data_IF_192728905719
#
_entry.id   IF_192728905719
#
_cell.length_a   1.000
_cell.length_b   1.000
_cell.length_c   1.000
_cell.angle_alpha   90.00
_cell.angle_beta   90.00
_cell.angle_gamma   90.00
#
_symmetry.space_group_name_H-M   'P 1'
#
loop_
_entity.id
_entity.type
_entity.pdbx_description
1 polymer ?
#
# COMPACT_ATOMS: atom_id res chain seq x y z
N UNK A 1 -50.50 2.22 0.91
CA UNK A 1 -51.31 3.61 0.76
C UNK A 1 -52.20 3.18 -0.11
N UNK A 2 -52.99 4.14 -0.02
CA UNK A 2 -54.66 4.27 -0.55
C UNK A 2 -54.97 4.77 -1.64
N UNK A 3 -55.21 4.60 -3.24
CA UNK A 3 -55.41 5.51 -4.23
C UNK A 3 -57.23 5.53 -3.97
N UNK A 4 -57.61 6.57 -4.00
CA UNK A 4 -58.86 7.37 -4.53
C UNK A 4 -59.03 8.00 -5.60
N UNK A 5 -60.23 7.47 -6.25
CA UNK A 5 -60.46 8.46 -7.05
C UNK A 5 -61.83 8.06 -7.82
N UNK A 6 -62.08 9.23 -9.24
CA UNK A 6 -63.59 9.59 -9.63
C UNK A 6 -64.05 8.37 -10.25
N UNK A 7 -63.34 7.41 -10.90
CA UNK A 7 -63.73 6.33 -11.17
C UNK A 7 -62.37 5.13 -11.73
N UNK A 8 -62.97 3.71 -11.17
CA UNK A 8 -61.48 2.51 -10.97
C UNK A 8 -60.93 2.43 -12.01
N UNK A 9 -61.62 3.08 -13.50
CA UNK A 9 -60.12 3.26 -14.23
C UNK A 9 -58.75 4.38 -13.74
N UNK A 10 -59.29 5.10 -13.60
CA UNK A 10 -58.42 5.94 -13.02
C UNK A 10 -57.22 5.93 -12.30
N UNK A 11 -58.14 5.55 -10.97
CA UNK A 11 -57.54 4.44 -9.61
C UNK A 11 -56.81 3.46 -10.64
N UNK A 12 -56.91 2.51 -11.18
CA UNK A 12 -55.89 1.39 -12.02
C UNK A 12 -54.59 1.80 -13.00
N UNK A 13 -54.78 2.92 -13.45
CA UNK A 13 -54.07 3.65 -14.36
C UNK A 13 -52.76 4.65 -13.63
N UNK A 14 -53.90 5.37 -12.15
CA UNK A 14 -52.63 5.49 -11.01
C UNK A 14 -52.02 4.55 -10.67
N UNK A 15 -52.45 3.34 -10.25
CA UNK A 15 -51.59 2.75 -9.98
C UNK A 15 -50.31 1.82 -10.71
N UNK A 16 -50.97 1.68 -11.92
CA UNK A 16 -49.78 0.98 -13.14
C UNK A 16 -48.79 2.40 -13.08
N UNK A 17 -49.02 3.79 -13.24
CA UNK A 17 -47.99 4.75 -13.30
C UNK A 17 -47.30 4.93 -12.31
N UNK A 18 -47.71 4.61 -10.85
CA UNK A 18 -46.63 4.62 -9.40
C UNK A 18 -45.85 3.19 -9.97
N UNK A 19 -45.98 1.92 -10.20
CA UNK A 19 -45.59 0.74 -9.89
C UNK A 19 -44.84 0.81 -11.08
N UNK A 20 -45.22 1.46 -12.48
CA UNK A 20 -43.92 1.93 -13.21
C UNK A 20 -42.87 2.95 -12.90
N UNK A 21 -42.93 3.95 -11.99
CA UNK A 21 -41.95 4.76 -11.18
C UNK A 21 -41.26 4.10 -10.34
N UNK A 22 -41.55 3.50 -9.56
CA UNK A 22 -41.13 2.87 -8.36
C UNK A 22 -40.16 1.69 -9.34
N UNK A 23 -40.84 1.14 -10.44
CA UNK A 23 -39.80 -0.36 -11.15
C UNK A 23 -38.20 1.01 -12.01
N UNK A 24 -38.57 1.62 -11.91
CA UNK A 24 -37.86 2.59 -13.33
C UNK A 24 -36.93 3.13 -12.28
N UNK A 25 -37.02 3.16 -11.17
CA UNK A 25 -36.06 4.11 -9.91
C UNK A 25 -35.35 3.17 -8.97
N UNK A 26 -35.63 1.84 -9.90
CA UNK A 26 -34.99 0.70 -8.71
C UNK A 26 -33.76 0.77 -10.12
N UNK A 27 -32.45 0.28 -9.30
CA UNK A 27 -31.02 0.31 -10.02
C UNK A 27 -30.10 0.02 -8.82
N UNK A 28 -29.10 -1.17 -9.87
CA UNK A 28 -28.15 -2.28 -9.03
C UNK A 28 -27.02 -1.40 -9.84
N UNK A 29 -26.09 -1.48 -9.09
CA UNK A 29 -24.77 -1.18 -9.47
C UNK A 29 -23.86 -2.26 -8.50
N UNK A 30 -23.03 -2.55 -9.20
CA UNK A 30 -21.70 -3.85 -9.04
C UNK A 30 -20.34 -3.25 -8.84
N UNK A 31 -19.35 -3.41 -7.82
CA UNK A 31 -18.37 -3.20 -7.86
C UNK A 31 -17.23 -3.79 -7.59
N UNK A 32 -16.63 -4.31 -8.31
CA UNK A 32 -15.52 -5.83 -8.56
C UNK A 32 -14.29 -4.77 -8.15
N UNK A 33 -13.13 -5.78 -7.28
CA UNK A 33 -12.01 -5.24 -6.46
C UNK A 33 -11.63 -6.12 -5.76
N UNK A 34 -10.29 -6.57 -6.18
CA UNK A 34 -9.09 -7.33 -5.71
C UNK A 34 -9.22 -6.93 -3.69
N UNK A 35 -8.80 -5.54 -3.96
CA UNK A 35 -9.26 -4.92 -2.17
C UNK A 35 -9.97 -5.61 -1.39
N UNK A 36 -11.51 -5.96 -2.00
CA UNK A 36 -12.65 -6.07 -1.54
C UNK A 36 -12.03 -7.64 -0.53
N UNK A 37 -10.97 -8.41 -0.39
CA UNK A 37 -10.88 -9.48 0.11
C UNK A 37 -10.18 -9.08 1.44
N UNK A 38 -9.58 -7.59 1.36
CA UNK A 38 -8.93 -7.12 2.69
C UNK A 38 -10.29 -6.59 3.62
N UNK A 39 -11.55 -6.64 3.41
CA UNK A 39 -12.20 -5.80 4.11
C UNK A 39 -12.36 -6.70 5.52
N UNK A 40 -12.06 -6.05 6.51
CA UNK A 40 -12.51 -6.38 8.01
C UNK A 40 -13.51 -5.94 9.16
N UNK A 41 -13.73 -6.30 10.01
CA UNK A 41 -14.85 -5.83 10.67
C UNK A 41 -15.34 -4.46 10.42
N UNK A 42 -14.48 -3.34 10.58
CA UNK A 42 -14.74 -2.02 10.09
C UNK A 42 -15.43 -1.81 9.30
N UNK A 43 -14.57 -2.41 8.20
CA UNK A 43 -15.91 -2.29 6.89
C UNK A 43 -17.05 -2.65 6.65
N UNK A 44 -17.07 -4.12 6.97
CA UNK A 44 -18.25 -4.41 6.97
C UNK A 44 -19.25 -4.16 8.03
N UNK A 45 -19.40 -3.28 8.99
CA UNK A 45 -19.73 -2.79 9.77
C UNK A 45 -19.89 -0.85 9.17
N UNK A 46 -19.21 -0.63 8.52
CA UNK A 46 -19.69 0.64 7.76
C UNK A 46 -20.55 0.32 6.49
N UNK A 47 -20.56 -0.94 5.82
CA UNK A 47 -21.36 -1.65 4.74
C UNK A 47 -22.79 -1.53 5.43
N UNK A 48 -23.03 -2.18 7.02
CA UNK A 48 -23.90 -2.57 6.99
C UNK A 48 -24.99 -1.33 7.72
N UNK A 49 -23.97 -0.13 8.31
CA UNK A 49 -24.31 0.85 8.83
C UNK A 49 -24.72 1.80 6.93
N UNK A 50 -24.08 1.88 6.29
CA UNK A 50 -24.56 2.42 4.71
C UNK A 50 -25.92 1.59 4.35
N UNK A 51 -26.07 0.42 4.52
CA UNK A 51 -27.43 -0.20 4.05
C UNK A 51 -28.38 0.09 5.38
N UNK A 52 -28.21 0.20 5.93
CA UNK A 52 -29.17 0.58 7.33
C UNK A 52 -29.84 2.21 6.79
N UNK A 53 -29.16 3.10 7.15
CA UNK A 53 -29.17 4.93 6.27
C UNK A 53 -29.93 5.00 5.29
N UNK A 54 -29.21 4.00 3.96
CA UNK A 54 -29.48 4.78 2.33
C UNK A 54 -30.57 3.82 2.03
N UNK A 55 -31.28 2.63 3.21
CA UNK A 55 -32.05 1.65 2.77
C UNK A 55 -32.01 0.94 1.27
N UNK A 56 -30.89 0.43 1.05
CA UNK A 56 -30.29 0.01 0.03
C UNK A 56 -30.19 -1.55 0.09
N UNK A 57 -30.04 -2.42 -0.24
CA UNK A 57 -29.30 -4.32 0.10
C UNK A 57 -27.73 -3.92 -0.51
N UNK A 58 -26.91 -4.12 -0.09
CA UNK A 58 -25.50 -4.18 -0.05
C UNK A 58 -25.73 -6.27 -0.13
N UNK A 59 -24.68 -6.91 -0.74
CA UNK A 59 -24.54 -8.08 -0.68
C UNK A 59 -22.94 -7.90 -1.31
N UNK A 60 -22.62 -8.99 -0.37
CA UNK A 60 -20.58 -9.79 -0.80
C UNK A 60 -20.27 -10.52 -1.35
N UNK A 61 -20.27 -10.39 -2.68
CA UNK A 61 -20.00 -11.84 -3.38
C UNK A 61 -18.32 -12.29 -3.27
N UNK A 62 -17.96 -12.62 -1.94
CA UNK A 62 -16.49 -13.00 -1.86
C UNK A 62 -16.16 -14.08 -2.39
N UNK A 63 -17.03 -15.29 -3.44
CA UNK A 63 -16.87 -16.59 -4.52
C UNK A 63 -15.70 -15.76 -5.63
N UNK A 64 -16.32 -14.77 -6.07
CA UNK A 64 -15.98 -14.29 -7.08
C UNK A 64 -14.58 -14.14 -6.97
N UNK A 65 -13.91 -13.76 -8.38
CA UNK A 65 -12.25 -13.45 -8.36
C UNK A 65 -12.42 -12.42 -9.37
N UNK A 66 -12.41 -11.19 -9.55
CA UNK A 66 -12.15 -10.22 -8.33
C UNK A 66 -13.57 -10.61 -7.35
N UNK A 67 -13.87 -10.24 -5.90
CA UNK A 67 -14.97 -10.23 -5.28
C UNK A 67 -15.90 -8.95 -5.41
N UNK A 68 -16.82 -9.13 -5.65
CA UNK A 68 -17.51 -7.77 -5.90
C UNK A 68 -18.63 -7.66 -4.54
N UNK A 69 -19.70 -6.46 -4.63
CA UNK A 69 -20.22 -6.06 -4.03
C UNK A 69 -21.48 -5.72 -5.05
N UNK A 70 -22.58 -6.16 -4.79
CA UNK A 70 -23.34 -5.89 -5.35
C UNK A 70 -24.41 -4.63 -4.29
N UNK A 71 -24.87 -3.66 -4.94
CA UNK A 71 -25.85 -2.30 -4.32
C UNK A 71 -27.32 -2.15 -4.94
N UNK A 72 -28.27 -2.93 -4.36
CA UNK A 72 -29.53 -2.20 -4.92
C UNK A 72 -30.50 -1.59 -4.09
N UNK A 73 -31.47 -0.66 -5.00
CA UNK A 73 -32.05 -0.09 -4.64
C UNK A 73 -32.78 1.35 -5.02
N UNK A 74 -33.01 2.37 -4.76
CA UNK A 74 -33.50 3.54 -5.49
C UNK A 74 -32.16 4.42 -6.32
N UNK A 75 -31.82 5.06 -7.44
CA UNK A 75 -31.36 5.51 -8.10
C UNK A 75 -29.94 6.29 -7.44
N UNK A 76 -30.59 7.23 -6.65
CA UNK A 76 -30.07 8.11 -5.86
C UNK A 76 -29.19 7.51 -4.72
N UNK A 77 -29.51 6.78 -4.13
CA UNK A 77 -28.82 5.86 -2.99
C UNK A 77 -27.78 4.78 -3.13
N UNK A 78 -28.37 4.36 -4.35
CA UNK A 78 -27.35 3.42 -4.67
C UNK A 78 -25.78 4.42 -5.23
N UNK A 79 -26.38 5.47 -6.23
CA UNK A 79 -25.06 6.16 -6.15
C UNK A 79 -24.57 6.40 -5.37
N UNK A 80 -24.81 6.98 -4.04
CA UNK A 80 -24.34 7.99 -3.17
C UNK A 80 -23.87 6.17 -2.45
N UNK A 81 -23.96 5.58 -2.32
CA UNK A 81 -23.16 4.12 -1.68
C UNK A 81 -22.48 3.74 -2.27
N UNK A 82 -22.11 3.86 -3.59
CA UNK A 82 -21.51 3.25 -4.61
C UNK A 82 -19.91 4.38 -4.26
N UNK A 83 -20.38 5.13 -4.03
CA UNK A 83 -19.42 5.62 -4.14
C UNK A 83 -18.76 6.04 -2.59
N UNK A 84 -19.29 5.69 -1.81
CA UNK A 84 -18.90 5.73 -0.20
C UNK A 84 -17.95 3.79 -0.31
N UNK A 85 -18.55 3.41 -1.16
CA UNK A 85 -17.98 1.40 -0.81
C UNK A 85 -16.45 2.22 -1.92
N UNK A 86 -16.66 3.03 -3.10
CA UNK A 86 -15.11 2.97 -3.70
C UNK A 86 -14.23 3.79 -2.90
N UNK A 87 -14.54 4.84 -2.17
CA UNK A 87 -13.82 5.66 -1.20
C UNK A 87 -13.34 4.54 0.30
N UNK A 88 -13.97 3.30 0.31
CA UNK A 88 -13.58 2.92 1.25
C UNK A 88 -12.09 1.89 0.66
N UNK A 89 -12.18 0.97 -0.45
CA UNK A 89 -11.23 0.29 -1.15
C UNK A 89 -9.97 1.24 -1.54
N UNK A 90 -10.57 2.69 -1.95
CA UNK A 90 -8.95 3.39 -2.41
C UNK A 90 -8.16 3.58 -0.68
N UNK A 91 -9.06 3.87 -0.02
CA UNK A 91 -8.18 4.05 1.71
C UNK A 91 -7.84 3.06 2.12
N UNK A 92 -7.83 1.60 1.46
CA UNK A 92 -7.20 0.68 1.72
C UNK A 92 -5.78 0.41 1.14
N UNK A 93 -6.10 0.76 -0.33
CA UNK A 93 -5.12 1.13 -0.91
C UNK A 93 -3.90 2.08 -0.83
N UNK A 94 -4.24 3.05 -0.72
CA UNK A 94 -3.54 4.25 0.18
C UNK A 94 -2.60 3.70 1.48
N UNK A 95 -3.26 3.00 2.27
CA UNK A 95 -2.83 2.72 3.18
C UNK A 95 -1.63 1.99 3.30
N UNK A 96 -1.90 0.64 2.20
CA UNK A 96 -1.00 0.27 1.86
C UNK A 96 0.42 0.30 1.20
N UNK A 97 0.07 1.35 0.19
CA UNK A 97 0.91 2.00 -0.85
C UNK A 97 1.92 3.00 0.30
N UNK A 98 1.52 3.59 1.27
CA UNK A 98 2.08 4.37 2.01
C UNK A 98 2.80 3.50 3.46
N UNK A 99 2.40 2.56 4.02
CA UNK A 99 2.94 1.43 4.55
C UNK A 99 4.47 0.78 3.32
N UNK A 100 4.12 0.05 2.56
CA UNK A 100 5.48 0.12 1.24
C UNK A 100 5.77 1.15 1.30
N UNK A 101 5.61 2.91 0.72
CA UNK A 101 6.62 3.83 0.61
C UNK A 101 7.59 4.06 2.27
N UNK A 102 6.90 3.64 3.20
CA UNK A 102 7.51 4.04 4.60
C UNK A 102 8.49 2.89 5.22
N UNK A 103 8.20 1.82 4.73
CA UNK A 103 9.16 0.45 4.72
C UNK A 103 10.48 1.20 3.65
N UNK A 104 10.39 1.17 2.38
CA UNK A 104 11.52 1.47 1.42
C UNK A 104 12.12 2.66 2.04
N UNK A 105 11.74 3.47 2.76
CA UNK A 105 12.55 4.84 3.05
C UNK A 105 12.91 4.25 3.94
N UNK A 106 12.59 3.60 4.95
CA UNK A 106 13.17 3.33 6.14
C UNK A 106 15.05 2.31 5.83
N UNK A 107 14.46 1.66 4.71
CA UNK A 107 15.61 1.17 4.68
C UNK A 107 16.91 1.93 4.21
N UNK A 108 16.49 2.88 3.17
CA UNK A 108 17.37 3.74 3.16
C UNK A 108 18.10 5.13 3.95
N UNK A 109 17.14 4.83 4.78
CA UNK A 109 17.58 6.57 5.83
C UNK A 109 16.62 5.95 6.96
N UNK A 110 17.50 6.14 8.12
CA UNK A 110 16.54 6.55 9.46
C UNK A 110 17.17 7.67 10.31
N UNK A 111 15.79 8.21 10.45
CA UNK A 111 15.92 9.40 11.16
C UNK A 111 15.92 8.78 13.15
N UNK A 112 16.68 9.40 13.54
CA UNK A 112 16.87 9.14 15.01
C UNK A 112 16.36 10.28 15.80
N UNK A 113 16.08 10.36 17.29
CA UNK A 113 15.88 11.52 18.38
C UNK A 113 16.81 10.99 19.65
N UNK A 114 17.23 11.54 20.23
CA UNK A 114 17.77 11.13 21.71
C UNK A 114 16.88 10.45 23.07
N UNK A 115 17.37 9.25 22.94
CA UNK A 115 16.76 8.42 23.63
C UNK A 115 17.21 8.41 25.60
N UNK A 116 17.24 7.56 26.08
CA UNK A 116 17.38 7.51 27.74
C UNK A 116 19.24 6.84 27.58
N UNK A 117 19.62 7.78 28.39
CA UNK A 117 21.55 7.38 28.36
C UNK A 117 22.22 7.86 27.30
N UNK A 118 21.99 8.46 27.12
CA UNK A 118 22.91 9.03 25.73
C UNK A 118 22.65 8.38 24.45
N UNK A 119 21.74 7.02 24.08
CA UNK A 119 21.11 6.47 23.41
C UNK A 119 20.58 7.12 22.13
N UNK A 120 20.83 6.81 20.86
CA UNK A 120 19.28 7.37 19.51
C UNK A 120 18.50 6.16 19.75
N UNK A 121 17.50 6.45 19.62
CA UNK A 121 16.44 6.11 19.18
C UNK A 121 15.80 6.51 17.74
N UNK A 122 15.25 5.23 17.16
CA UNK A 122 14.53 5.19 15.54
C UNK A 122 13.15 5.71 16.02
N UNK A 123 12.85 6.82 14.90
CA UNK A 123 11.34 7.11 14.79
C UNK A 123 11.24 5.77 13.83
N UNK A 124 9.19 5.49 14.33
CA UNK A 124 8.58 4.92 13.60
C UNK A 124 8.93 4.72 12.02
N UNK A 125 8.41 3.76 11.33
CA UNK A 125 8.51 3.68 9.72
C UNK A 125 7.85 4.93 8.82
N UNK A 126 6.70 4.97 9.55
CA UNK A 126 5.91 6.40 9.03
C UNK A 126 6.29 7.83 9.40
N UNK A 127 6.69 8.05 10.60
CA UNK A 127 7.16 9.43 11.06
C UNK A 127 8.65 9.25 10.52
N UNK A 128 9.51 8.41 10.04
CA UNK A 128 10.81 8.28 9.46
C UNK A 128 10.50 8.67 8.29
N UNK A 129 9.60 8.28 7.51
CA UNK A 129 9.12 8.69 5.95
C UNK A 129 8.59 9.70 6.27
N UNK A 130 7.96 10.49 7.07
CA UNK A 130 7.06 11.74 7.00
C UNK A 130 8.66 12.87 7.58
N UNK A 131 9.12 12.60 8.07
CA UNK A 131 10.53 13.48 8.12
C UNK A 131 11.50 13.67 6.78
N UNK A 132 12.04 12.29 6.20
CA UNK A 132 12.44 12.16 5.07
C UNK A 132 11.38 12.84 3.90
N UNK A 133 10.04 12.85 3.42
CA UNK A 133 9.75 13.24 2.80
C UNK A 133 9.87 14.95 2.60
N UNK A 134 9.46 15.90 3.98
CA UNK A 134 9.05 16.52 4.18
C UNK A 134 10.58 17.32 3.94
N UNK A 135 11.81 16.51 4.31
CA UNK A 135 13.07 17.20 4.04
C UNK A 135 13.34 17.18 2.52
N UNK A 136 13.16 16.22 1.74
CA UNK A 136 13.19 16.14 0.28
C UNK A 136 12.07 17.54 -0.47
N UNK A 137 11.21 17.91 0.16
CA UNK A 137 10.75 18.87 -0.12
C UNK A 137 11.27 19.94 0.07
N UNK A 138 11.93 20.39 0.81
CA UNK A 138 12.36 21.38 1.54
C UNK A 138 10.90 22.13 2.21
N UNK A 139 10.57 21.62 3.06
CA UNK A 139 9.42 22.09 3.94
C UNK A 139 10.32 22.61 5.03
N UNK A 140 10.44 23.92 5.77
CA UNK A 140 10.99 24.63 6.87
C UNK A 140 10.97 23.35 8.17
N UNK A 141 9.46 23.40 8.60
CA UNK A 141 9.58 22.14 9.60
C UNK A 141 8.53 21.56 9.18
N UNK A 142 8.48 20.59 10.36
CA UNK A 142 7.42 19.40 10.73
C UNK A 142 7.31 18.93 12.17
N UNK A 143 5.94 18.24 12.54
CA UNK A 143 5.61 18.57 13.47
C UNK A 143 5.14 17.02 13.93
N UNK A 144 6.28 16.40 14.91
CA UNK A 144 6.31 14.80 15.28
C UNK A 144 5.90 14.98 16.69
N UNK A 145 5.42 13.54 16.81
CA UNK A 145 5.43 12.97 18.08
C UNK A 145 6.50 12.06 18.87
N UNK A 146 7.03 12.77 20.11
CA UNK A 146 8.06 11.38 20.52
C UNK A 146 8.00 11.82 22.22
N UNK A 147 8.03 10.28 23.02
CA UNK A 147 7.39 10.13 24.30
C UNK A 147 5.80 10.97 24.24
N UNK A 148 4.90 11.31 23.53
CA UNK A 148 3.95 11.34 23.17
C UNK A 148 3.65 12.79 23.31
N UNK A 149 4.85 13.83 22.98
CA UNK A 149 4.97 15.08 23.45
C UNK A 149 5.12 15.37 21.70
N UNK A 150 4.74 16.81 21.21
CA UNK A 150 4.65 17.31 19.73
C UNK A 150 5.96 17.92 20.08
N UNK A 151 6.87 17.92 18.91
CA UNK A 151 8.29 18.56 18.85
C UNK A 151 7.82 18.82 16.90
N UNK A 152 8.00 20.57 17.25
CA UNK A 152 8.41 21.19 16.33
C UNK A 152 9.82 20.86 15.26
N UNK A 153 10.12 20.02 14.41
CA UNK A 153 11.38 20.02 13.46
C UNK A 153 11.42 20.79 12.97
N UNK A 154 13.10 21.55 12.97
CA UNK A 154 13.58 22.75 12.08
C UNK A 154 14.36 21.64 10.76
N UNK A 155 13.72 21.12 9.50
CA UNK A 155 14.69 20.42 8.75
C UNK A 155 15.33 20.85 8.30
N UNK A 156 16.41 22.19 8.76
CA UNK A 156 17.27 23.03 8.17
C UNK A 156 18.33 22.31 9.05
N UNK A 157 18.11 22.49 10.50
CA UNK A 157 19.15 22.73 11.33
C UNK A 157 18.69 21.39 12.16
N UNK A 158 17.96 21.00 11.70
CA UNK A 158 17.74 19.24 11.99
C UNK A 158 17.81 18.88 13.86
N UNK A 159 17.00 20.25 14.81
CA UNK A 159 16.33 20.44 15.80
C UNK A 159 15.02 20.56 15.94
N UNK A 160 14.74 19.88 17.33
CA UNK A 160 12.96 19.68 17.46
C UNK A 160 12.88 20.37 18.78
N UNK A 161 12.13 21.30 18.82
CA UNK A 161 11.68 22.32 20.08
C UNK A 161 10.35 21.71 20.23
N UNK A 162 10.04 21.46 21.76
CA UNK A 162 8.30 21.05 22.11
C UNK A 162 7.80 22.85 22.54
N UNK A 163 6.75 22.86 22.97
CA UNK A 163 5.82 23.74 23.41
C UNK A 163 6.09 24.56 24.62
N UNK A 164 7.75 24.18 25.50
CA UNK A 164 8.44 24.78 26.42
C UNK A 164 9.58 25.35 26.04
N UNK A 165 10.07 25.27 24.99
CA UNK A 165 11.22 25.89 24.19
C UNK A 165 12.67 24.81 24.27
N UNK A 166 11.93 23.56 25.05
CA UNK A 166 13.42 22.53 25.26
C UNK A 166 13.73 22.25 23.76
N UNK A 167 14.92 22.19 23.11
CA UNK A 167 15.31 21.74 22.01
C UNK A 167 15.89 20.58 21.89
N UNK A 168 15.93 19.30 21.40
CA UNK A 168 16.43 18.30 20.53
C UNK A 168 17.13 18.39 20.05
N UNK A 169 18.19 17.35 19.66
CA UNK A 169 18.80 17.40 18.18
C UNK A 169 18.52 16.19 17.52
N UNK A 170 17.84 15.94 16.00
CA UNK A 170 17.68 14.96 15.19
C UNK A 170 18.68 14.54 14.65
N UNK A 171 18.81 13.04 14.41
CA UNK A 171 19.44 12.38 13.21
C UNK A 171 19.05 12.28 12.42
N UNK A 172 19.65 12.61 11.29
CA UNK A 172 19.63 11.79 9.94
C UNK A 172 20.65 10.96 9.41
N UNK A 173 20.35 9.16 9.26
CA UNK A 173 21.92 8.61 9.22
C UNK A 173 21.40 7.56 7.86
N UNK A 174 21.90 8.24 6.60
CA UNK A 174 21.82 7.31 5.49
C UNK A 174 22.06 6.09 5.57
N UNK A 175 21.10 4.78 5.53
CA UNK A 175 21.49 2.95 5.61
C UNK A 175 22.09 3.20 4.41
N UNK A 176 23.41 3.55 3.94
CA UNK A 176 24.22 2.87 2.24
C UNK A 176 24.10 1.63 2.78
N UNK A 177 23.69 0.83 1.80
CA UNK A 177 24.34 -0.53 1.75
C UNK A 177 25.64 -0.41 1.21
N UNK A 178 26.40 0.46 0.65
CA UNK A 178 27.70 1.01 0.29
C UNK A 178 28.89 1.35 1.47
N UNK A 179 28.16 1.14 2.46
CA UNK A 179 28.99 1.32 4.23
C UNK A 179 29.34 0.11 4.73
N UNK A 180 28.46 -1.01 4.32
CA UNK A 180 29.21 -2.19 4.54
C UNK A 180 29.50 -2.61 3.56
N UNK A 181 31.42 -2.34 3.98
CA UNK A 181 32.08 -3.00 3.13
C UNK A 181 31.53 -4.33 2.78
N UNK A 182 30.77 -4.67 1.96
CA UNK A 182 30.49 -6.22 1.53
C UNK A 182 31.62 -6.55 0.65
N UNK A 183 33.10 -7.57 0.96
CA UNK A 183 33.76 -7.88 -0.13
C UNK A 183 33.10 -8.26 -0.90
N UNK A 184 33.11 -7.80 -1.76
CA UNK A 184 32.48 -8.53 -2.88
C UNK A 184 33.83 -9.76 -3.37
N UNK A 185 33.64 -11.02 -3.77
CA UNK A 185 34.64 -11.63 -3.88
C UNK A 185 35.42 -11.76 -5.02
N UNK A 186 36.89 -11.22 -4.56
CA UNK A 186 38.23 -10.90 -5.37
C UNK A 186 37.87 -10.99 -7.24
N UNK A 187 37.56 -12.51 -7.34
CA UNK A 187 37.25 -13.06 -8.34
C UNK A 187 35.83 -12.69 -9.19
N UNK A 188 35.08 -11.27 -8.60
CA UNK A 188 34.16 -10.51 -9.45
C UNK A 188 34.38 -9.44 -9.77
N UNK A 189 34.38 -9.56 -11.31
CA UNK A 189 35.01 -8.08 -12.01
C UNK A 189 33.61 -7.55 -12.15
N UNK A 190 34.15 -6.26 -12.12
CA UNK A 190 33.78 -4.78 -12.28
C UNK A 190 32.24 -4.81 -13.12
N UNK A 191 31.06 -4.75 -13.25
CA UNK A 191 30.13 -4.73 -13.72
C UNK A 191 29.80 -3.37 -14.95
N UNK A 192 31.11 -2.29 -14.22
CA UNK A 192 30.90 -1.57 -15.42
C UNK A 192 29.25 -0.15 -15.71
N UNK A 193 28.65 -0.50 -14.79
CA UNK A 193 27.38 0.20 -14.96
C UNK A 193 25.76 -0.62 -15.19
N UNK A 194 26.46 -1.87 -15.74
CA UNK A 194 25.71 -2.45 -16.60
C UNK A 194 24.70 -3.53 -15.45
N UNK A 195 23.46 -3.50 -15.85
CA UNK A 195 22.60 -4.41 -14.32
C UNK A 195 22.83 -5.59 -14.49
N UNK A 196 23.11 -6.42 -16.22
CA UNK A 196 23.56 -8.07 -16.06
C UNK A 196 24.72 -7.97 -16.97
N UNK A 197 25.97 -8.56 -17.03
CA UNK A 197 26.88 -9.26 -17.23
C UNK A 197 27.54 -10.60 -17.05
N UNK A 198 26.84 -11.01 -18.52
CA UNK A 198 27.27 -12.44 -18.69
C UNK A 198 28.84 -12.66 -18.85
N UNK A 199 29.61 -13.12 -17.57
CA UNK A 199 31.07 -13.49 -17.82
C UNK A 199 30.87 -15.45 -18.41
N UNK A 200 32.18 -15.64 -18.90
CA UNK A 200 32.51 -16.38 -19.25
C UNK A 200 33.41 -17.00 -18.22
N UNK A 201 32.91 -18.12 -17.74
CA UNK A 201 34.59 -18.55 -17.03
C UNK A 201 35.38 -19.25 -17.62
N UNK A 202 36.43 -19.05 -17.42
CA UNK A 202 38.18 -19.45 -17.69
C UNK A 202 37.56 -20.90 -16.95
N UNK A 203 38.22 -21.93 -17.32
CA UNK A 203 38.50 -23.45 -17.07
C UNK A 203 39.26 -23.94 -16.05
N UNK A 204 40.25 -22.89 -15.73
CA UNK A 204 41.23 -23.02 -14.71
C UNK A 204 40.94 -22.28 -13.67
N UNK A 205 39.56 -21.49 -13.16
CA UNK A 205 39.18 -21.12 -12.25
C UNK A 205 38.33 -22.21 -11.41
N UNK A 206 38.49 -22.03 -9.69
CA UNK A 206 37.90 -23.03 -9.21
C UNK A 206 36.06 -22.78 -9.24
N UNK A 207 35.37 -21.73 -9.54
CA UNK A 207 34.30 -21.98 -9.98
C UNK A 207 33.96 -22.65 -10.91
N UNK A 208 34.70 -22.96 -11.88
CA UNK A 208 34.57 -23.56 -13.49
C UNK A 208 34.86 -25.24 -12.96
N UNK A 209 35.52 -25.73 -12.05
CA UNK A 209 35.94 -26.75 -11.75
C UNK A 209 34.99 -27.05 -11.07
N UNK A 210 34.23 -26.59 -10.07
CA UNK A 210 33.35 -27.03 -9.36
C UNK A 210 31.96 -27.25 -9.95
N UNK A 211 31.30 -26.57 -10.69
CA UNK A 211 30.28 -26.92 -12.05
C UNK A 211 30.74 -27.84 -12.54
N UNK A 212 32.59 -28.21 -13.00
CA UNK A 212 32.63 -29.11 -13.95
C UNK A 212 32.26 -30.47 -13.45
N UNK A 213 32.68 -30.57 -12.03
CA UNK A 213 33.18 -31.35 -10.95
C UNK A 213 31.09 -32.20 -10.69
N UNK A 214 30.26 -31.45 -10.51
CA UNK A 214 29.33 -31.38 -10.39
C UNK A 214 28.20 -31.60 -11.58
N UNK A 215 28.48 -31.55 -12.58
CA UNK A 215 28.04 -31.57 -13.78
C UNK A 215 28.71 -33.21 -14.05
N UNK A 216 29.45 -33.44 -14.34
CA UNK A 216 30.32 -34.86 -14.87
C UNK A 216 29.76 -35.58 -13.83
N UNK A 217 30.04 -35.62 -12.44
CA UNK A 217 28.80 -36.46 -11.34
C UNK A 217 27.12 -37.26 -11.84
N UNK A 218 26.49 -35.86 -12.82
CA UNK A 218 25.00 -36.37 -13.42
C UNK A 218 25.16 -36.69 -14.64
N UNK A 219 26.34 -36.01 -15.49
CA UNK A 219 26.17 -36.43 -16.47
C UNK A 219 27.47 -36.44 -17.51
N UNK A 220 28.47 -37.82 -17.13
CA UNK A 220 29.45 -38.23 -17.50
C UNK A 220 29.67 -38.65 -18.86
N UNK A 221 29.09 -38.53 -19.80
CA UNK A 221 29.27 -38.83 -21.14
C UNK A 221 29.19 -37.46 -22.11
N UNK A 222 28.71 -36.35 -21.52
CA UNK A 222 28.76 -35.04 -21.96
C UNK A 222 30.08 -34.24 -21.98
N UNK A 223 30.29 -33.45 -23.18
CA UNK A 223 31.39 -32.64 -23.12
C UNK A 223 31.27 -31.51 -22.68
N UNK A 224 31.92 -30.57 -21.78
CA UNK A 224 31.30 -29.14 -21.52
C UNK A 224 32.16 -28.16 -22.22
N UNK A 225 31.49 -27.15 -23.59
CA UNK A 225 32.04 -26.67 -24.19
C UNK A 225 32.12 -24.80 -23.20
N UNK A 226 31.05 -24.51 -22.64
CA UNK A 226 31.05 -23.50 -22.15
C UNK A 226 30.74 -23.19 -20.51
N UNK A 227 30.96 -22.30 -19.61
CA UNK A 227 30.63 -22.38 -18.67
C UNK A 227 30.36 -20.82 -18.34
N UNK A 228 29.28 -20.12 -18.27
CA UNK A 228 28.78 -18.58 -17.67
C UNK A 228 28.29 -18.84 -16.54
N UNK A 229 28.60 -17.70 -15.92
CA UNK A 229 28.31 -16.84 -14.47
C UNK A 229 27.11 -15.03 -15.13
N UNK A 230 26.38 -14.90 -14.51
CA UNK A 230 26.06 -13.64 -14.42
C UNK A 230 25.98 -13.00 -13.51
#
# INVERSE_FOLDING_TARGET
FQICGESKKNVDATESWLKNLILKDQFENSISDELIENFGETQIDALADLQRRYHVTIQLENKLSPPCIKISGISKDVCFVSVEVQKMIQKIQYTEEERSKAELVYNLVEWRYPGSNDSFVAFDKLTNMQLEDAKIAKKPHLTVKINKNNYKVDLNTLQASDDQGKTINIHRVPKNEDKQSIELPVQWEDMQEERVKLVTLNPSCQEYLEVQDKFKKTCPNFVIEKVKSW
#
